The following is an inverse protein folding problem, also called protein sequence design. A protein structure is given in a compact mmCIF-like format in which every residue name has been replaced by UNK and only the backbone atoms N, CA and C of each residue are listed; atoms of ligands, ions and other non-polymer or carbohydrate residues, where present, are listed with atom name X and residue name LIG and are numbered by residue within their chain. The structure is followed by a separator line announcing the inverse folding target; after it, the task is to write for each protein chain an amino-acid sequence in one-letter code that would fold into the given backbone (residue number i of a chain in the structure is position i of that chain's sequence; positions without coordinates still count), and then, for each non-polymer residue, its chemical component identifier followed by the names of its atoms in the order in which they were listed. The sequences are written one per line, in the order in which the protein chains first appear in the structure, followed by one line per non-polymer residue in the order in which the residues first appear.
data_IF_800809550386
#
_entry.id   IF_800809550386
#
_cell.length_a   1.000
_cell.length_b   1.000
_cell.length_c   1.000
_cell.angle_alpha   90.00
_cell.angle_beta   90.00
_cell.angle_gamma   90.00
#
_symmetry.space_group_name_H-M   'P 1'
#
loop_
_entity.id
_entity.type
_entity.pdbx_description
1 polymer ?
#
# COMPACT_ATOMS: atom_id res chain seq x y z
N UNK A 1 3.67 12.83 -7.25
CA UNK A 1 2.23 13.28 -6.99
C UNK A 1 1.94 12.32 -8.95
N UNK A 2 2.81 13.09 -9.73
CA UNK A 2 2.24 12.28 -11.23
C UNK A 2 2.43 10.73 -11.07
N UNK A 3 3.81 10.45 -10.21
CA UNK A 3 3.93 8.62 -9.59
C UNK A 3 2.64 7.92 -8.92
N UNK A 4 2.26 8.97 -8.17
CA UNK A 4 0.57 8.48 -7.43
C UNK A 4 -0.75 7.71 -8.50
N UNK A 5 -0.36 9.22 -9.12
CA UNK A 5 -1.64 8.92 -10.10
C UNK A 5 -1.37 8.16 -11.32
N UNK A 6 0.16 7.50 -11.60
CA UNK A 6 0.37 6.94 -13.02
C UNK A 6 0.16 5.06 -11.65
N UNK A 7 0.58 4.98 -10.84
CA UNK A 7 0.39 4.14 -9.65
C UNK A 7 -0.64 3.77 -9.78
N UNK A 8 -1.79 4.25 -9.59
CA UNK A 8 -3.23 4.12 -9.13
C UNK A 8 -3.66 3.38 -10.76
N UNK A 9 -3.78 4.33 -11.53
CA UNK A 9 -3.70 3.78 -13.41
C UNK A 9 -3.23 2.65 -13.62
N UNK A 10 -1.84 2.39 -13.57
CA UNK A 10 -1.64 1.16 -13.64
C UNK A 10 -2.20 -0.18 -12.60
N UNK A 11 -2.69 0.06 -11.61
CA UNK A 11 -3.31 -0.63 -10.38
C UNK A 11 -4.88 -1.23 -11.27
N UNK A 12 -5.57 -0.17 -11.30
CA UNK A 12 -6.42 -0.24 -12.29
C UNK A 12 -6.70 -1.27 -13.48
N UNK A 13 -5.80 -0.81 -14.84
CA UNK A 13 -5.31 -1.14 -15.87
C UNK A 13 -5.59 -3.03 -15.52
N UNK A 14 -4.16 -2.75 -14.62
CA UNK A 14 -3.88 -4.54 -14.48
C UNK A 14 -4.73 -5.20 -14.06
N UNK A 15 -5.48 -4.81 -12.75
CA UNK A 15 -6.51 -5.39 -12.01
C UNK A 15 -8.10 -5.51 -13.08
N UNK A 16 -8.27 -4.58 -13.95
CA UNK A 16 -9.35 -4.48 -15.35
C UNK A 16 -8.54 -5.65 -16.00
N UNK A 17 -7.51 -6.22 -16.71
CA UNK A 17 -7.10 -6.93 -17.56
C UNK A 17 -7.14 -8.41 -16.97
N UNK A 18 -6.82 -8.45 -15.78
CA UNK A 18 -7.10 -9.81 -14.99
C UNK A 18 -8.16 -10.15 -14.54
N UNK A 19 -9.44 -9.60 -14.53
CA UNK A 19 -10.24 -9.76 -13.93
C UNK A 19 -11.17 -10.13 -15.31
N UNK A 20 -11.06 -9.11 -16.44
CA UNK A 20 -11.39 -9.70 -18.02
C UNK A 20 -11.17 -10.78 -18.48
N UNK A 21 -9.68 -11.41 -18.41
CA UNK A 21 -9.26 -12.33 -18.51
C UNK A 21 -9.60 -13.65 -17.56
N UNK A 22 -10.15 -13.38 -16.65
CA UNK A 22 -10.35 -14.39 -15.36
C UNK A 22 -9.22 -15.15 -15.02
N UNK A 23 -8.16 -14.17 -14.99
CA UNK A 23 -7.04 -14.57 -14.29
C UNK A 23 -6.88 -14.65 -12.77
N UNK A 24 -5.80 -14.96 -12.25
CA UNK A 24 -6.16 -15.18 -10.92
C UNK A 24 -5.32 -13.77 -10.76
N UNK A 25 -5.66 -12.76 -9.59
CA UNK A 25 -5.61 -10.89 -9.40
C UNK A 25 -3.85 -11.41 -8.77
N UNK A 26 -2.79 -10.53 -8.63
CA UNK A 26 -1.43 -10.77 -8.58
C UNK A 26 -1.47 -10.13 -7.37
N UNK A 27 -2.73 -9.21 -6.79
CA UNK A 27 -2.72 -8.51 -5.73
C UNK A 27 -3.42 -9.25 -4.37
N UNK A 28 -3.38 -8.96 -3.16
CA UNK A 28 -4.04 -9.51 -1.87
C UNK A 28 -5.39 -9.12 -2.62
N UNK A 29 -6.68 -10.45 -2.58
CA UNK A 29 -8.29 -10.55 -3.33
C UNK A 29 -8.64 -10.44 -2.42
N UNK A 30 -8.43 -9.77 -0.84
CA UNK A 30 -9.70 -10.13 0.43
C UNK A 30 -8.53 -8.33 1.20
N UNK A 31 -10.00 -7.92 1.25
CA UNK A 31 -9.70 -6.30 1.91
C UNK A 31 -8.55 -6.76 3.49
N UNK A 32 -8.79 -7.43 4.27
CA UNK A 32 -8.23 -7.88 5.05
C UNK A 32 -6.69 -8.01 4.41
N UNK A 33 -6.11 -8.56 3.66
CA UNK A 33 -4.92 -8.27 3.01
C UNK A 33 -4.43 -6.91 2.58
N UNK A 34 -5.70 -5.77 1.78
CA UNK A 34 -5.25 -4.45 1.55
C UNK A 34 -5.17 -4.18 3.17
N UNK A 35 -5.88 -4.37 4.05
CA UNK A 35 -5.57 -3.61 5.22
C UNK A 35 -4.59 -3.98 5.64
N UNK A 36 -3.82 -4.99 5.91
CA UNK A 36 -2.63 -5.82 6.25
C UNK A 36 -1.50 -4.49 5.79
N UNK A 37 -1.30 -4.69 4.28
CA UNK A 37 0.10 -3.67 3.63
C UNK A 37 -0.42 -1.93 4.55
N UNK A 38 -1.85 -1.59 4.64
CA UNK A 38 -2.14 -0.40 5.18
C UNK A 38 -1.36 -0.24 6.34
N UNK A 39 -1.64 -0.79 6.67
CA UNK A 39 -1.03 -1.13 8.62
C UNK A 39 0.57 -1.21 8.20
N UNK A 40 1.30 -1.99 7.62
CA UNK A 40 2.45 -1.71 7.78
C UNK A 40 3.08 -0.46 7.55
N UNK A 41 2.15 0.40 6.70
CA UNK A 41 2.92 1.26 5.97
C UNK A 41 2.79 2.51 6.96
N UNK A 42 1.10 2.40 7.75
CA UNK A 42 0.88 3.45 9.20
C UNK A 42 1.62 3.11 10.19
N UNK A 43 1.73 2.22 10.70
CA UNK A 43 2.90 1.76 11.58
C UNK A 43 4.52 2.02 11.27
N UNK A 44 5.07 2.26 10.48
CA UNK A 44 6.17 2.85 10.01
C UNK A 44 6.29 4.38 10.06
N UNK A 45 4.99 4.83 9.40
CA UNK A 45 4.63 6.45 9.49
C UNK A 45 4.75 6.33 10.86
N UNK A 46 3.80 6.04 12.20
CA UNK A 46 3.90 6.05 13.57
C UNK A 46 5.14 6.08 13.99
N UNK A 47 5.97 5.18 13.99
CA UNK A 47 7.68 5.63 14.42
C UNK A 47 8.25 6.25 13.67
N UNK A 48 8.07 6.96 12.31
CA UNK A 48 9.06 7.49 11.98
C UNK A 48 8.54 9.14 12.79
N UNK A 49 7.49 9.13 13.34
CA UNK A 49 6.69 10.72 14.03
C UNK A 49 7.28 10.42 15.23
N UNK A 50 7.46 9.14 15.75
CA UNK A 50 8.01 8.69 17.52
C UNK A 50 9.26 9.00 17.59
N UNK A 51 9.83 8.29 16.70
CA UNK A 51 11.29 7.99 16.56
C UNK A 51 12.04 9.34 17.31
N UNK A 52 12.07 10.45 16.66
CA UNK A 52 12.26 11.80 17.37
C UNK A 52 12.72 11.90 19.07
N UNK A 53 11.62 11.49 19.39
CA UNK A 53 11.40 11.48 20.70
C UNK A 53 12.24 10.24 21.75
N UNK A 54 12.90 9.26 21.39
CA UNK A 54 13.74 8.79 21.58
C UNK A 54 15.20 8.84 21.37
N UNK A 55 15.29 9.52 20.10
CA UNK A 55 16.76 10.83 19.94
C UNK A 55 16.59 11.79 20.38
N UNK A 56 15.95 12.39 21.36
CA UNK A 56 16.20 13.71 22.49
C UNK A 56 16.34 12.92 24.10
N UNK A 57 16.35 12.01 24.68
CA UNK A 57 16.73 11.47 25.39
C UNK A 57 18.58 11.37 25.60
N UNK A 58 19.00 12.26 26.68
CA UNK A 58 20.07 12.26 26.79
C UNK A 58 21.18 10.43 27.03
#
# INVERSE_FOLDING_TARGET
MKEILLALLAGLIVGFIFAFLKLPIPAPPVLSGIMGIFGVYLGYQIFQWLAPLFSSSP
#
